data_IF_729875837485
#
_entry.id   IF_729875837485
#
_cell.length_a   1.000
_cell.length_b   1.000
_cell.length_c   1.000
_cell.angle_alpha   90.00
_cell.angle_beta   90.00
_cell.angle_gamma   90.00
#
_symmetry.space_group_name_H-M   'P 1'
#
loop_
_entity.id
_entity.type
_entity.pdbx_description
1 polymer ?
#
# COMPACT_ATOMS: atom_id res chain seq x y z
N UNK A 1 34.79 -1.96 20.33
CA UNK A 1 34.65 -1.14 19.98
C UNK A 1 32.73 -1.31 19.72
N UNK A 2 32.00 -0.58 20.67
CA UNK A 2 30.17 -0.84 20.72
C UNK A 2 29.66 -0.47 19.47
N UNK A 3 29.50 -1.74 18.76
CA UNK A 3 27.70 -2.05 18.49
C UNK A 3 27.19 -1.72 18.71
N UNK A 4 25.90 -0.39 18.49
CA UNK A 4 24.87 0.25 18.94
C UNK A 4 23.94 -1.42 18.33
N UNK A 5 23.29 -1.80 19.17
CA UNK A 5 22.00 -2.72 19.17
C UNK A 5 20.82 -1.24 18.85
N UNK A 6 20.62 -1.69 17.67
CA UNK A 6 19.64 -0.35 16.91
C UNK A 6 18.75 -1.78 17.88
N UNK A 7 17.95 -1.52 19.05
CA UNK A 7 16.67 -2.00 19.56
C UNK A 7 15.37 -2.10 18.59
N UNK A 8 14.95 -3.18 17.96
CA UNK A 8 13.78 -3.44 17.19
C UNK A 8 13.09 -2.38 17.61
N UNK A 9 12.40 -1.41 16.82
CA UNK A 9 11.38 -0.26 17.26
C UNK A 9 9.97 -1.28 16.67
N UNK A 10 9.06 0.15 17.69
CA UNK A 10 7.71 -0.02 17.56
C UNK A 10 7.33 -0.06 15.69
N UNK A 11 6.77 -1.52 15.51
CA UNK A 11 5.94 -1.77 13.90
C UNK A 11 5.37 -0.55 14.09
N UNK A 12 5.78 0.68 12.78
CA UNK A 12 4.81 0.99 12.11
C UNK A 12 3.95 -0.05 11.39
N UNK A 13 2.65 -0.14 11.42
CA UNK A 13 1.61 -1.39 11.03
C UNK A 13 0.60 -0.53 10.26
N UNK A 14 0.08 -1.45 9.25
CA UNK A 14 -1.14 -0.78 8.72
C UNK A 14 -1.73 -0.31 9.99
N UNK A 15 -2.12 -0.63 11.07
CA UNK A 15 -3.12 -0.12 11.65
C UNK A 15 -3.19 1.52 12.00
N UNK A 16 -4.56 1.99 12.27
CA UNK A 16 -5.07 3.14 12.84
C UNK A 16 -3.66 3.41 14.15
N UNK A 17 -3.56 2.48 15.02
CA UNK A 17 -3.08 2.72 16.48
C UNK A 17 -1.48 3.25 16.17
N UNK A 18 -0.90 3.27 14.70
CA UNK A 18 0.54 3.33 14.65
C UNK A 18 0.41 4.88 13.68
N UNK A 19 -0.44 5.18 13.92
CA UNK A 19 -0.52 6.76 12.86
C UNK A 19 0.36 7.68 13.83
N UNK A 20 1.38 8.69 13.44
CA UNK A 20 2.13 9.32 14.33
C UNK A 20 1.54 10.39 14.42
N UNK A 21 1.55 10.66 15.82
CA UNK A 21 0.13 12.26 16.56
C UNK A 21 1.10 12.48 17.13
N UNK A 22 1.03 14.33 17.15
CA UNK A 22 1.43 15.19 17.86
C UNK A 22 1.11 14.95 19.67
N UNK A 23 2.37 14.61 20.72
CA UNK A 23 2.17 14.45 21.96
C UNK A 23 0.96 15.98 22.57
N UNK A 24 -0.05 15.73 22.89
CA UNK A 24 -0.93 16.31 23.46
C UNK A 24 -0.75 17.39 24.71
N UNK A 25 0.45 17.16 25.29
CA UNK A 25 0.87 17.74 26.93
C UNK A 25 1.69 18.94 26.98
N UNK A 26 2.34 18.93 25.10
CA UNK A 26 3.79 19.40 25.03
C UNK A 26 3.28 20.36 24.46
N UNK A 27 3.22 21.64 24.89
CA UNK A 27 3.33 23.19 24.69
C UNK A 27 4.83 23.31 23.67
N UNK A 28 4.38 23.80 22.18
CA UNK A 28 5.46 24.54 21.24
C UNK A 28 6.16 26.05 21.95
N UNK A 29 7.22 26.34 21.21
CA UNK A 29 7.42 28.39 21.03
C UNK A 29 6.77 28.38 19.77
N UNK A 30 5.31 28.45 19.59
CA UNK A 30 4.67 28.79 18.71
C UNK A 30 3.29 29.66 19.19
N UNK A 31 2.74 30.20 17.88
CA UNK A 31 0.78 31.32 18.06
C UNK A 31 -0.03 30.09 18.50
N UNK A 32 -0.48 30.86 19.44
CA UNK A 32 -1.65 29.66 20.16
C UNK A 32 -2.61 28.86 19.10
N UNK A 33 -2.81 29.31 17.87
CA UNK A 33 -4.23 28.47 16.67
C UNK A 33 -2.75 27.34 16.37
N UNK A 34 -1.88 27.41 16.67
CA UNK A 34 -0.79 26.49 16.28
C UNK A 34 -1.14 24.83 17.28
N UNK A 35 -0.57 25.90 18.36
CA UNK A 35 -0.79 24.58 19.59
C UNK A 35 -2.47 23.90 19.75
N UNK A 36 -3.64 24.71 19.73
CA UNK A 36 -4.66 24.39 19.39
C UNK A 36 -5.35 23.39 18.77
N UNK A 37 -4.61 23.87 17.00
CA UNK A 37 -4.82 22.35 16.13
C UNK A 37 -3.92 21.32 16.26
N UNK A 38 -2.37 21.34 16.76
CA UNK A 38 -1.88 20.41 17.99
C UNK A 38 -2.45 19.32 18.28
N UNK A 39 -3.31 19.88 19.46
CA UNK A 39 -4.04 19.16 20.11
C UNK A 39 -5.36 18.61 19.71
N UNK A 40 -6.13 19.27 18.76
CA UNK A 40 -6.88 18.15 17.94
C UNK A 40 -6.87 16.73 17.53
N UNK A 41 -5.16 16.73 16.63
CA UNK A 41 -5.07 15.83 16.12
C UNK A 41 -4.71 14.74 17.23
N UNK A 42 -5.77 13.45 17.06
CA UNK A 42 -6.25 12.16 17.36
C UNK A 42 -5.82 10.77 16.34
N UNK A 43 -5.56 9.72 16.78
CA UNK A 43 -6.41 8.74 16.00
C UNK A 43 -7.52 8.28 15.78
N UNK A 44 -8.62 8.73 17.07
CA UNK A 44 -9.78 8.54 16.94
C UNK A 44 -10.82 9.32 15.93
N UNK A 45 -10.27 10.52 15.24
CA UNK A 45 -11.31 11.27 14.13
C UNK A 45 -10.23 11.80 13.01
N UNK A 46 -10.07 10.73 12.00
CA UNK A 46 -8.79 10.48 11.03
C UNK A 46 -9.39 11.87 10.23
N UNK A 47 -10.74 11.73 10.05
CA UNK A 47 -11.35 13.08 8.81
C UNK A 47 -10.56 14.30 9.46
N UNK A 48 -11.19 14.61 10.20
CA UNK A 48 -10.84 16.09 11.29
C UNK A 48 -9.60 16.05 11.56
N UNK A 49 -8.45 14.81 11.95
CA UNK A 49 -7.25 14.72 12.11
C UNK A 49 -6.86 15.73 10.52
N UNK A 50 -7.17 14.89 9.66
CA UNK A 50 -6.49 15.24 8.06
C UNK A 50 -6.56 16.89 8.02
N UNK A 51 -7.97 17.37 8.17
CA UNK A 51 -8.41 18.51 8.25
C UNK A 51 -7.41 19.33 8.80
N UNK A 52 -7.41 19.24 10.05
CA UNK A 52 -6.72 20.22 11.03
C UNK A 52 -5.11 19.64 10.57
N UNK A 53 -4.56 18.88 10.41
CA UNK A 53 -3.41 18.66 9.70
C UNK A 53 -2.81 20.00 8.50
N UNK A 54 -4.19 19.75 7.78
CA UNK A 54 -3.35 20.84 6.45
C UNK A 54 -3.69 21.89 6.97
N UNK A 55 -4.72 22.21 8.09
CA UNK A 55 -4.97 24.07 8.36
C UNK A 55 -3.35 23.86 9.36
N UNK A 56 -2.74 22.96 10.10
CA UNK A 56 -1.56 23.24 11.24
C UNK A 56 -0.41 23.25 9.79
N UNK A 57 -0.54 22.93 8.74
CA UNK A 57 0.75 22.76 7.79
C UNK A 57 0.99 24.13 7.19
N UNK A 58 -0.46 24.82 6.72
CA UNK A 58 -0.52 26.27 6.10
C UNK A 58 -0.08 27.13 7.54
N UNK A 59 -0.63 27.44 8.71
CA UNK A 59 -0.66 28.34 9.65
C UNK A 59 0.90 27.99 9.93
N UNK A 60 1.90 26.43 9.85
CA UNK A 60 3.40 27.09 10.09
C UNK A 60 4.11 27.63 9.18
N UNK A 61 3.81 27.25 7.66
CA UNK A 61 4.15 28.28 6.16
C UNK A 61 3.94 29.69 7.17
N UNK A 62 2.90 29.94 7.20
CA UNK A 62 2.78 31.41 7.30
C UNK A 62 3.80 31.95 8.67
N UNK A 63 3.93 31.12 9.53
CA UNK A 63 4.76 31.40 11.04
C UNK A 63 6.34 31.67 10.49
N UNK A 64 6.99 30.66 9.84
CA UNK A 64 7.84 30.85 9.44
C UNK A 64 8.41 32.48 8.48
N UNK A 65 7.16 32.35 7.30
CA UNK A 65 7.15 33.59 6.76
C UNK A 65 7.50 34.91 7.86
N UNK A 66 6.73 34.88 8.53
CA UNK A 66 6.01 36.03 9.20
C UNK A 66 7.33 36.12 10.17
N UNK A 67 8.34 34.64 10.92
CA UNK A 67 9.04 34.95 12.18
C UNK A 67 10.83 35.37 10.92
N UNK A 68 10.33 35.22 9.94
CA UNK A 68 11.73 35.12 8.99
C UNK A 68 11.75 36.98 8.30
N UNK A 69 10.86 37.45 8.41
CA UNK A 69 10.31 38.48 7.78
C UNK A 69 10.97 38.59 6.02
N UNK A 70 10.55 37.08 5.15
CA UNK A 70 11.17 37.00 4.21
C UNK A 70 10.51 37.35 3.02
N UNK A 71 10.62 37.97 1.88
CA UNK A 71 9.85 37.94 0.91
C UNK A 71 9.80 36.71 -0.02
N UNK A 72 10.08 35.29 0.71
CA UNK A 72 10.13 34.28 0.26
C UNK A 72 8.86 33.75 -1.04
N UNK A 73 9.53 33.41 -2.03
CA UNK A 73 8.60 33.31 -3.01
C UNK A 73 8.18 31.75 -2.95
N UNK A 74 8.89 30.82 -2.60
CA UNK A 74 8.91 29.08 -2.89
C UNK A 74 8.66 28.17 -1.51
N UNK A 75 8.14 27.18 -1.72
CA UNK A 75 8.09 26.40 -0.61
C UNK A 75 9.37 26.04 0.03
N UNK A 76 10.15 25.81 -0.88
CA UNK A 76 11.65 25.12 -0.69
C UNK A 76 12.15 26.13 0.23
N UNK A 77 12.19 27.90 -0.03
CA UNK A 77 13.07 28.89 0.95
C UNK A 77 12.46 28.64 2.21
N UNK A 78 10.86 28.32 2.41
CA UNK A 78 10.12 28.94 3.76
C UNK A 78 10.73 27.15 4.33
N UNK A 79 10.34 25.98 3.85
CA UNK A 79 11.49 25.18 4.38
C UNK A 79 12.27 25.06 4.88
N UNK A 80 13.89 25.90 4.32
CA UNK A 80 14.95 26.06 4.54
C UNK A 80 14.99 26.99 5.64
N UNK A 81 14.28 28.26 5.44
CA UNK A 81 14.15 28.88 6.71
C UNK A 81 13.48 28.88 8.00
N UNK A 82 12.89 27.63 7.85
CA UNK A 82 12.32 26.57 8.46
C UNK A 82 13.14 26.20 10.10
N UNK A 83 14.00 25.29 9.08
CA UNK A 83 15.14 24.86 9.87
C UNK A 83 15.87 25.13 11.03
N UNK A 84 15.72 27.09 10.83
CA UNK A 84 16.64 28.07 11.78
C UNK A 84 15.94 28.38 12.79
N UNK A 85 14.33 28.15 12.91
CA UNK A 85 13.23 28.21 13.81
C UNK A 85 13.88 27.25 15.01
N UNK A 86 14.05 27.54 16.28
CA UNK A 86 13.49 26.22 16.75
C UNK A 86 12.19 26.83 17.87
N UNK A 87 11.48 25.85 17.90
CA UNK A 87 10.25 25.17 18.68
C UNK A 87 10.12 24.53 20.40
N UNK A 88 11.15 23.60 20.07
CA UNK A 88 10.51 22.73 21.22
C UNK A 88 12.22 21.82 21.36
N UNK A 89 12.34 22.00 22.20
CA UNK A 89 13.50 21.02 22.43
C UNK A 89 13.13 19.20 22.73
N UNK A 90 13.85 18.56 21.80
CA UNK A 90 13.25 17.24 21.94
C UNK A 90 11.85 16.55 20.87
N UNK A 91 11.83 15.43 20.84
CA UNK A 91 11.07 15.36 19.76
C UNK A 91 9.34 15.79 20.41
N UNK A 92 8.51 16.14 19.76
CA UNK A 92 7.31 16.43 20.14
C UNK A 92 6.07 15.49 19.58
N UNK A 93 6.44 14.42 18.89
CA UNK A 93 5.68 13.36 17.87
C UNK A 93 5.95 12.15 18.50
N UNK A 94 4.24 11.61 18.59
CA UNK A 94 4.25 9.83 18.91
C UNK A 94 4.76 9.30 18.01
N UNK A 95 5.25 8.00 18.56
CA UNK A 95 6.01 7.22 17.37
C UNK A 95 7.80 7.69 16.63
N UNK A 96 7.56 8.76 16.91
CA UNK A 96 8.67 9.46 15.86
C UNK A 96 9.71 9.33 16.11
N UNK A 97 11.02 8.23 16.02
CA UNK A 97 12.19 8.00 16.57
C UNK A 97 12.83 9.08 16.10
N UNK A 98 13.77 9.92 16.92
CA UNK A 98 14.35 10.78 16.69
C UNK A 98 15.21 10.67 18.22
N UNK A 99 16.50 10.98 18.10
CA UNK A 99 17.41 11.55 19.06
C UNK A 99 16.95 12.69 20.12
N UNK A 100 16.88 11.97 21.38
CA UNK A 100 16.07 13.05 22.62
C UNK A 100 16.60 13.73 23.04
N UNK A 101 17.99 14.33 22.21
CA UNK A 101 18.63 15.74 22.08
C UNK A 101 18.27 16.72 21.14
N UNK A 102 17.76 16.11 20.34
CA UNK A 102 17.61 16.94 19.36
C UNK A 102 16.45 18.84 19.62
N UNK A 103 16.97 19.84 19.42
CA UNK A 103 16.46 20.66 18.90
C UNK A 103 15.03 20.69 17.62
N UNK A 104 13.99 20.53 18.20
CA UNK A 104 13.03 20.54 16.80
C UNK A 104 12.33 21.54 16.79
N UNK A 105 12.51 21.98 15.08
CA UNK A 105 12.50 23.05 14.50
C UNK A 105 11.24 23.01 13.92
N UNK A 106 10.52 24.69 13.45
CA UNK A 106 9.10 24.36 12.50
C UNK A 106 9.08 23.78 11.29
N UNK A 107 10.50 23.49 10.42
CA UNK A 107 10.97 22.67 9.36
C UNK A 107 9.96 20.96 10.08
N UNK A 108 10.69 20.46 10.79
CA UNK A 108 10.70 19.44 11.60
C UNK A 108 8.84 18.85 11.85
N UNK A 109 8.52 20.30 12.60
CA UNK A 109 7.18 20.24 12.57
C UNK A 109 6.32 20.01 11.57
N UNK A 110 6.79 20.90 9.97
CA UNK A 110 5.97 20.62 8.91
C UNK A 110 5.90 19.63 8.21
N UNK A 111 7.83 19.01 8.06
CA UNK A 111 7.60 17.33 7.55
C UNK A 111 7.00 16.23 8.74
N UNK A 112 7.05 16.46 9.89
CA UNK A 112 6.07 15.22 10.80
C UNK A 112 4.84 15.51 10.55
N UNK A 113 3.89 16.50 10.17
CA UNK A 113 2.74 16.91 9.93
C UNK A 113 2.01 16.72 8.32
N UNK A 114 3.00 16.22 7.57
CA UNK A 114 2.97 16.00 6.28
C UNK A 114 3.02 14.40 6.19
N UNK A 115 4.44 13.59 6.84
CA UNK A 115 4.39 12.53 6.89
C UNK A 115 2.62 11.83 7.73
N UNK A 116 2.38 12.67 9.21
CA UNK A 116 1.03 12.17 9.64
C UNK A 116 -0.15 12.42 8.46
N UNK A 117 0.07 13.05 7.66
CA UNK A 117 -1.64 12.85 6.86
C UNK A 117 -1.47 12.49 6.03
N UNK A 118 0.16 12.02 5.77
CA UNK A 118 -0.24 11.21 4.33
C UNK A 118 -0.48 9.46 4.69
N UNK A 119 0.06 9.63 6.16
CA UNK A 119 -0.34 7.72 7.07
C UNK A 119 -1.84 7.51 7.38
N UNK A 120 -2.62 9.14 7.63
CA UNK A 120 -4.19 9.77 7.59
C UNK A 120 -4.58 8.61 6.64
N UNK A 121 -4.46 9.45 5.40
CA UNK A 121 -4.92 8.81 4.26
C UNK A 121 -4.79 7.90 3.74
N UNK A 122 -3.96 7.25 3.95
CA UNK A 122 -3.33 5.97 3.71
C UNK A 122 -4.29 4.54 4.12
N UNK A 123 -4.84 5.22 5.29
CA UNK A 123 -5.32 4.58 6.98
C UNK A 123 -7.24 4.74 6.24
N UNK A 124 -7.30 5.81 6.26
CA UNK A 124 -9.27 6.62 5.15
C UNK A 124 -9.40 5.80 3.83
N UNK A 125 -8.53 5.29 3.53
CA UNK A 125 -8.64 5.08 2.04
C UNK A 125 -8.96 3.46 2.08
N UNK A 126 -7.75 3.00 3.52
CA UNK A 126 -8.43 1.46 3.66
C UNK A 126 -9.93 1.36 4.67
N UNK A 127 -10.09 2.08 5.32
CA UNK A 127 -11.18 1.90 5.96
C UNK A 127 -12.64 2.60 4.98
N UNK A 128 -12.42 3.03 4.03
CA UNK A 128 -13.85 3.11 3.66
C UNK A 128 -13.62 2.22 2.60
N UNK A 129 -12.84 1.31 1.94
CA UNK A 129 -12.72 0.00 1.16
C UNK A 129 -13.52 -0.84 2.05
N UNK A 130 -13.15 -1.08 2.98
CA UNK A 130 -13.65 -1.98 3.84
C UNK A 130 -15.45 -1.88 4.46
N UNK A 131 -15.44 -0.50 4.34
CA UNK A 131 -17.30 0.08 4.83
C UNK A 131 -17.93 -0.66 3.78
N UNK A 132 -17.11 -0.15 2.23
CA UNK A 132 -18.09 -0.42 0.97
C UNK A 132 -18.16 -1.74 0.46
N UNK A 133 -16.65 -2.74 1.11
CA UNK A 133 -16.91 -4.13 0.19
C UNK A 133 -18.21 -4.37 1.33
N UNK A 134 -18.73 -4.02 2.46
CA UNK A 134 -19.42 -4.65 3.30
C UNK A 134 -20.88 -4.54 3.15
N UNK A 135 -20.93 -3.03 2.42
CA UNK A 135 -22.16 -2.86 1.52
C UNK A 135 -22.60 -2.98 0.35
N UNK A 136 -22.11 -3.83 -0.58
CA UNK A 136 -21.62 -4.42 -1.61
C UNK A 136 -22.19 -3.14 -2.29
N UNK A 137 -21.66 -1.22 -2.36
CA UNK A 137 -22.07 -0.60 -2.79
C UNK A 137 -20.75 -0.06 -3.84
N UNK A 138 -20.30 -0.51 -4.47
CA UNK A 138 -18.60 -0.21 -5.09
C UNK A 138 -19.28 0.14 -6.83
N UNK A 139 -19.86 1.62 -6.49
CA UNK A 139 -20.26 2.21 -7.74
C UNK A 139 -18.49 2.76 -8.23
N UNK A 140 -19.01 3.63 -9.40
CA UNK A 140 -17.92 4.12 -10.30
C UNK A 140 -17.21 5.08 -9.34
N UNK A 141 -18.33 6.11 -8.86
CA UNK A 141 -17.96 7.47 -8.37
C UNK A 141 -17.55 7.05 -6.66
N UNK A 142 -17.88 6.30 -6.31
CA UNK A 142 -17.29 5.66 -4.86
C UNK A 142 -15.59 5.49 -5.18
N UNK A 143 -15.72 4.20 -6.43
CA UNK A 143 -14.23 3.95 -6.44
C UNK A 143 -13.57 5.73 -6.77
N UNK A 144 -13.94 6.59 -6.98
CA UNK A 144 -13.64 7.57 -7.55
C UNK A 144 -13.21 8.44 -6.43
N UNK A 145 -14.15 8.42 -5.47
CA UNK A 145 -13.98 9.24 -3.80
C UNK A 145 -12.98 8.45 -3.02
N UNK A 146 -13.19 7.10 -3.26
CA UNK A 146 -11.86 6.47 -2.19
C UNK A 146 -10.36 6.55 -2.62
N UNK A 147 -10.32 6.82 -4.14
CA UNK A 147 -8.92 6.90 -4.85
C UNK A 147 -8.79 8.85 -4.84
N UNK A 148 -9.42 9.45 -4.89
CA UNK A 148 -9.44 10.55 -4.43
C UNK A 148 -8.74 11.47 -2.83
N UNK A 149 -9.02 10.75 -1.88
CA UNK A 149 -8.63 10.63 -0.38
C UNK A 149 -7.25 9.86 -0.21
N UNK A 150 -6.70 9.08 -0.98
CA UNK A 150 -5.15 8.47 -1.21
C UNK A 150 -4.48 9.29 -1.97
N UNK A 151 -5.07 10.26 -3.08
CA UNK A 151 -4.51 11.35 -4.08
C UNK A 151 -4.14 11.95 -3.64
N UNK A 152 -4.82 12.83 -2.36
CA UNK A 152 -4.51 14.08 -1.45
C UNK A 152 -3.17 13.83 -0.79
N UNK A 153 -3.08 12.77 -0.47
CA UNK A 153 -1.08 12.44 0.34
C UNK A 153 -0.26 12.88 -0.64
N UNK A 154 -0.35 12.51 -2.38
CA UNK A 154 0.91 12.98 -3.44
C UNK A 154 0.65 14.39 -3.27
N UNK A 155 -0.35 15.15 -2.98
CA UNK A 155 -0.20 16.67 -3.22
C UNK A 155 0.92 17.28 -2.45
N UNK A 156 1.11 16.91 -0.87
CA UNK A 156 1.76 17.49 -0.18
C UNK A 156 3.04 16.72 -0.37
N UNK A 157 3.30 15.29 -0.70
CA UNK A 157 4.47 14.53 -0.85
C UNK A 157 5.58 15.30 -1.70
N UNK A 158 4.80 15.45 -2.90
CA UNK A 158 5.25 16.06 -3.93
C UNK A 158 6.15 17.43 -3.96
N UNK A 159 5.48 18.00 -3.40
CA UNK A 159 5.92 19.47 -3.17
C UNK A 159 7.38 19.27 -2.17
N UNK A 160 7.29 18.64 -0.98
CA UNK A 160 8.56 18.61 -0.30
C UNK A 160 9.74 17.58 -0.23
N UNK A 161 9.03 16.66 -0.87
CA UNK A 161 9.75 14.81 -0.90
C UNK A 161 11.47 15.24 -1.45
N UNK A 162 12.20 16.44 -2.46
CA UNK A 162 13.17 16.52 -2.75
C UNK A 162 13.79 17.40 -1.23
N UNK A 163 13.09 18.04 -0.22
CA UNK A 163 13.63 18.73 1.14
C UNK A 163 13.78 18.09 2.03
N UNK A 164 13.18 16.49 1.85
CA UNK A 164 13.08 15.65 3.25
C UNK A 164 14.82 15.51 3.77
N UNK A 165 14.92 15.87 4.54
CA UNK A 165 16.08 15.57 5.84
C UNK A 165 16.29 14.26 5.93
N UNK A 166 17.64 13.76 5.78
CA UNK A 166 18.02 12.49 6.36
C UNK A 166 17.68 12.08 7.62
N UNK A 167 16.96 12.90 8.87
CA UNK A 167 16.45 12.45 9.63
C UNK A 167 14.91 12.01 9.38
N UNK A 168 14.32 12.75 9.00
CA UNK A 168 12.94 12.53 8.60
C UNK A 168 12.68 11.04 7.40
N UNK A 169 14.04 11.16 6.72
CA UNK A 169 13.64 10.54 5.28
C UNK A 169 13.05 9.09 5.50
N UNK A 170 13.67 8.45 6.76
CA UNK A 170 13.39 6.94 6.67
C UNK A 170 11.40 6.50 7.02
N UNK A 171 10.63 7.58 7.41
CA UNK A 171 9.44 7.48 7.86
C UNK A 171 8.62 8.30 6.97
N UNK A 172 9.33 9.06 5.79
CA UNK A 172 8.81 10.16 4.82
C UNK A 172 8.79 8.97 3.51
N UNK A 173 10.10 7.87 3.42
CA UNK A 173 10.05 7.21 1.93
C UNK A 173 9.12 5.83 2.64
N UNK A 174 9.40 5.52 3.55
CA UNK A 174 8.36 4.37 4.34
C UNK A 174 6.95 4.57 3.43
N UNK A 175 6.28 5.70 4.27
CA UNK A 175 4.56 5.88 3.98
C UNK A 175 4.50 6.23 2.86
N UNK A 176 5.88 7.13 2.01
CA UNK A 176 5.50 7.24 0.49
C UNK A 176 4.79 6.07 -0.26
N UNK A 177 5.89 5.41 -0.39
CA UNK A 177 5.98 3.61 -0.80
C UNK A 177 5.32 2.90 -0.35
N UNK A 178 4.69 3.11 1.00
CA UNK A 178 2.94 2.29 1.08
C UNK A 178 2.16 2.81 0.19
N UNK A 179 1.99 4.37 0.02
CA UNK A 179 1.09 5.17 -0.51
C UNK A 179 1.03 4.82 -1.88
N UNK A 180 2.31 4.50 -2.43
CA UNK A 180 2.80 4.81 -3.73
C UNK A 180 2.01 2.66 -4.32
N UNK A 181 2.11 2.20 -3.27
CA UNK A 181 1.49 0.70 -3.67
C UNK A 181 -0.16 0.30 -3.43
N UNK A 182 -0.68 1.20 -2.41
CA UNK A 182 -1.82 0.95 -1.93
C UNK A 182 -2.14 1.98 -3.80
N UNK A 183 -2.21 3.24 -4.45
CA UNK A 183 -2.58 3.58 -5.24
C UNK A 183 -2.59 2.67 -6.46
N UNK A 184 -1.30 2.60 -6.83
CA UNK A 184 -1.57 0.95 -7.59
C UNK A 184 -2.44 -0.18 -7.14
N UNK A 185 -2.28 -0.57 -6.29
CA UNK A 185 -3.45 -1.75 -5.55
C UNK A 185 -5.13 -1.50 -6.30
N UNK A 186 -5.44 -0.01 -5.16
CA UNK A 186 -6.80 0.71 -6.16
C UNK A 186 -7.31 -0.03 -7.42
N UNK A 187 -6.22 -0.14 -8.50
CA UNK A 187 -6.60 -0.35 -9.80
C UNK A 187 -7.15 -1.80 -9.95
N UNK A 188 -6.07 -2.41 -9.15
CA UNK A 188 -6.31 -3.92 -8.81
C UNK A 188 -7.66 -4.46 -8.77
N UNK A 189 -7.92 -3.59 -7.58
CA UNK A 189 -9.28 -3.94 -6.60
C UNK A 189 -10.17 -3.94 -7.34
N UNK A 190 -10.44 -2.50 -7.90
CA UNK A 190 -11.44 -2.39 -9.03
C UNK A 190 -11.44 -3.40 -9.85
N UNK A 191 -10.18 -3.67 -10.71
CA UNK A 191 -10.85 -5.12 -11.71
C UNK A 191 -11.12 -5.87 -11.27
N UNK A 192 -10.74 -6.78 -9.63
CA UNK A 192 -10.54 -7.54 -9.21
C UNK A 192 -12.60 -7.77 -9.04
N UNK A 193 -12.89 -6.54 -8.33
CA UNK A 193 -14.10 -6.69 -8.18
C UNK A 193 -15.12 -6.70 -9.22
N UNK A 194 -15.17 -5.79 -10.59
CA UNK A 194 -15.61 -6.02 -11.43
C UNK A 194 -15.74 -7.17 -12.08
N UNK A 195 -14.44 -7.91 -11.97
CA UNK A 195 -14.55 -9.02 -12.89
C UNK A 195 -14.91 -10.26 -12.27
N UNK A 196 -14.33 -10.19 -11.03
CA UNK A 196 -15.53 -11.39 -9.94
C UNK A 196 -17.27 -11.32 -10.07
N UNK A 197 -17.75 -10.01 -10.27
CA UNK A 197 -19.06 -9.61 -10.37
C UNK A 197 -19.66 -10.26 -12.11
N UNK A 198 -18.54 -10.32 -12.83
CA UNK A 198 -18.75 -10.51 -14.29
C UNK A 198 -18.94 -12.19 -14.57
N UNK A 199 -17.87 -12.59 -13.44
CA UNK A 199 -17.58 -14.41 -13.78
C UNK A 199 -19.11 -14.69 -13.28
N UNK A 200 -19.66 -14.12 -11.98
CA UNK A 200 -20.27 -15.07 -11.34
C UNK A 200 -21.75 -14.85 -12.01
N UNK A 201 -22.13 -13.42 -12.98
CA UNK A 201 -23.18 -13.45 -13.50
C UNK A 201 -23.32 -14.31 -15.05
N UNK A 202 -21.56 -14.58 -15.20
CA UNK A 202 -21.61 -15.52 -16.63
C UNK A 202 -21.81 -16.94 -16.14
N UNK A 203 -22.07 -17.55 -15.22
CA UNK A 203 -21.72 -18.97 -14.28
C UNK A 203 -20.53 -19.29 -14.30
N UNK A 204 -19.33 -18.58 -14.32
CA UNK A 204 -18.47 -19.30 -14.47
C UNK A 204 -17.32 -19.19 -15.88
N UNK A 205 -17.97 -18.21 -16.81
CA UNK A 205 -17.91 -17.85 -17.69
C UNK A 205 -16.15 -17.23 -18.00
N UNK A 206 -15.05 -17.38 -18.48
CA UNK A 206 -14.09 -16.82 -18.67
C UNK A 206 -13.45 -16.44 -20.09
N UNK A 207 -14.35 -17.08 -20.82
CA UNK A 207 -13.86 -16.51 -22.04
C UNK A 207 -13.42 -14.85 -22.54
N UNK A 208 -14.13 -14.36 -21.81
CA UNK A 208 -13.86 -12.70 -22.04
C UNK A 208 -12.59 -12.50 -20.36
N UNK A 209 -11.41 -12.28 -20.96
CA UNK A 209 -10.44 -12.39 -20.12
C UNK A 209 -10.13 -10.76 -19.70
N UNK A 210 -9.59 -9.78 -18.21
CA UNK A 210 -9.28 -8.25 -18.49
C UNK A 210 -8.49 -8.33 -20.00
N UNK A 211 -9.65 -7.27 -20.29
CA UNK A 211 -8.93 -6.77 -21.72
C UNK A 211 -7.17 -5.71 -21.95
N UNK A 212 -7.04 -5.86 -20.51
CA UNK A 212 -5.49 -5.29 -19.53
C UNK A 212 -4.57 -6.38 -19.09
N UNK A 213 -4.60 -7.63 -19.29
CA UNK A 213 -3.65 -8.29 -18.45
C UNK A 213 -2.51 -7.84 -18.55
N UNK A 214 -1.69 -7.53 -19.40
CA UNK A 214 -0.38 -7.67 -19.59
C UNK A 214 -0.15 -5.64 -18.69
N UNK A 215 -1.09 -4.94 -18.74
CA UNK A 215 -0.90 -3.63 -17.65
C UNK A 215 -0.85 -3.85 -16.66
N UNK A 216 -1.92 -4.97 -16.24
CA UNK A 216 -2.21 -5.26 -14.65
C UNK A 216 -0.91 -6.24 -14.13
N UNK A 217 -0.72 -7.33 -14.96
CA UNK A 217 0.84 -7.83 -14.50
C UNK A 217 2.12 -6.94 -14.22
N UNK A 218 2.28 -6.08 -14.91
CA UNK A 218 3.43 -4.73 -14.96
C UNK A 218 3.22 -3.66 -13.67
N UNK A 219 1.94 -3.92 -13.33
CA UNK A 219 1.14 -2.98 -11.97
C UNK A 219 1.77 -4.09 -10.83
N UNK A 220 1.59 -4.78 -11.05
CA UNK A 220 1.56 -5.73 -9.79
C UNK A 220 3.79 -6.06 -9.57
N UNK A 221 4.38 -6.13 -10.81
CA UNK A 221 5.82 -6.42 -10.50
C UNK A 221 6.07 -4.97 -10.08
N UNK A 222 5.36 -3.56 -10.20
CA UNK A 222 5.93 -2.28 -10.10
C UNK A 222 5.49 -2.46 -8.03
N UNK A 223 4.46 -2.87 -8.09
CA UNK A 223 4.32 -3.22 -6.82
C UNK A 223 5.27 -3.78 -5.95
N UNK A 224 5.93 -4.83 -6.41
CA UNK A 224 6.58 -6.12 -6.10
C UNK A 224 7.48 -5.45 -5.51
N UNK A 225 8.07 -4.77 -6.73
CA UNK A 225 8.93 -3.96 -6.35
C UNK A 225 9.56 -3.18 -5.51
N UNK A 226 7.98 -2.00 -4.98
CA UNK A 226 8.38 -1.14 -3.95
C UNK A 226 8.12 -1.76 -2.37
N UNK A 227 7.48 -3.33 -2.88
CA UNK A 227 7.65 -4.07 -1.32
C UNK A 227 8.97 -4.24 -0.96
N UNK A 228 9.95 -4.58 -1.69
CA UNK A 228 11.07 -4.90 -1.75
C UNK A 228 12.08 -3.50 -1.08
N UNK A 229 11.62 -2.63 -1.85
CA UNK A 229 12.23 -1.07 -0.81
C UNK A 229 11.49 -1.08 0.02
N UNK A 230 10.22 -1.38 0.95
CA UNK A 230 9.61 -1.26 2.18
C UNK A 230 10.44 -2.25 3.16
N UNK A 231 11.11 -3.69 2.44
CA UNK A 231 11.78 -4.16 3.57
C UNK A 231 13.15 -3.79 3.52
N UNK A 232 13.79 -3.37 2.65
CA UNK A 232 14.89 -2.78 2.97
C UNK A 232 14.86 -1.63 4.05
N UNK A 233 14.14 -0.63 3.76
CA UNK A 233 13.31 0.58 4.90
C UNK A 233 13.08 -0.55 6.42
N UNK A 234 12.64 -1.37 6.35
CA UNK A 234 12.11 -1.93 7.58
C UNK A 234 11.27 -3.05 7.24
N UNK A 235 12.17 -4.12 7.68
CA UNK A 235 11.89 -5.86 8.05
C UNK A 235 10.66 -5.53 8.89
N UNK A 236 9.69 -6.07 8.20
CA UNK A 236 8.13 -6.06 9.23
C UNK A 236 7.69 -7.43 8.54
N UNK A 237 7.02 -8.04 9.15
CA UNK A 237 5.78 -9.52 8.99
C UNK A 237 5.26 -8.81 8.10
N UNK A 238 4.38 -7.79 8.04
CA UNK A 238 3.56 -7.13 7.73
C UNK A 238 3.65 -6.64 6.27
N UNK A 239 5.09 -6.68 5.74
CA UNK A 239 5.25 -6.04 3.94
C UNK A 239 5.81 -7.69 3.67
N UNK A 240 6.31 -8.76 4.65
CA UNK A 240 6.50 -9.94 3.82
C UNK A 240 5.29 -10.59 3.79
N UNK A 241 3.85 -10.61 4.34
CA UNK A 241 2.64 -10.62 4.25
C UNK A 241 1.88 -10.10 2.54
N UNK A 242 2.50 -8.77 3.17
CA UNK A 242 1.85 -8.05 1.37
C UNK A 242 2.49 -8.29 0.25
N UNK A 243 3.70 -8.87 0.45
CA UNK A 243 4.26 -9.34 -0.61
C UNK A 243 3.89 -10.73 -1.14
N UNK A 244 3.34 -11.02 -0.62
CA UNK A 244 3.01 -12.61 -0.59
C UNK A 244 1.11 -12.47 -1.44
N UNK A 245 0.83 -11.56 -0.50
CA UNK A 245 -0.37 -11.21 -1.10
C UNK A 245 -0.40 -10.49 -2.64
N UNK A 246 0.86 -9.91 -2.99
CA UNK A 246 0.98 -9.59 -4.57
C UNK A 246 1.58 -10.49 -5.37
N UNK A 247 2.16 -11.70 -4.87
CA UNK A 247 2.48 -12.91 -5.67
C UNK A 247 1.04 -13.99 -5.54
N UNK A 248 0.08 -13.68 -5.06
CA UNK A 248 -1.36 -14.46 -5.00
C UNK A 248 -1.61 -13.56 -5.93
N UNK A 249 -2.27 -12.49 -6.25
CA UNK A 249 -2.63 -11.49 -7.37
C UNK A 249 -2.29 -11.93 -8.67
N UNK A 250 -0.70 -11.65 -8.57
CA UNK A 250 0.25 -11.98 -9.62
C UNK A 250 -0.12 -13.13 -10.75
N UNK A 251 -0.10 -14.67 -9.12
CA UNK A 251 -0.06 -15.68 -10.13
C UNK A 251 -1.87 -15.66 -10.53
N UNK A 252 -2.74 -15.30 -10.65
CA UNK A 252 -3.58 -15.34 -11.11
C UNK A 252 -4.23 -14.62 -12.45
N UNK A 253 -3.79 -13.17 -12.34
CA UNK A 253 -3.23 -12.60 -13.85
C UNK A 253 -2.28 -13.37 -14.89
N UNK A 254 -1.41 -13.75 -14.17
CA UNK A 254 0.24 -14.59 -14.84
C UNK A 254 -0.77 -16.16 -15.67
N UNK A 255 -1.56 -16.61 -14.65
CA UNK A 255 -2.35 -18.28 -15.17
C UNK A 255 -3.29 -17.47 -16.39
N UNK A 256 -4.06 -16.31 -16.72
CA UNK A 256 -4.51 -15.70 -17.72
C UNK A 256 -4.26 -15.78 -18.92
N UNK A 257 -2.99 -14.90 -18.77
CA UNK A 257 -1.99 -14.82 -19.80
C UNK A 257 -1.21 -16.15 -20.32
N UNK A 258 -0.95 -16.83 -19.88
CA UNK A 258 -0.54 -18.05 -20.38
C UNK A 258 -1.82 -19.30 -21.17
N UNK A 259 -3.00 -19.05 -20.32
CA UNK A 259 -3.99 -19.73 -21.02
C UNK A 259 -4.52 -19.08 -21.74
N UNK A 260 -4.25 -17.95 -22.17
CA UNK A 260 -4.79 -17.08 -23.53
C UNK A 260 -3.30 -17.13 -25.07
N UNK A 261 -2.54 -17.86 -24.38
CA UNK A 261 -1.17 -18.44 -25.12
C UNK A 261 -1.78 -20.04 -25.44
N UNK A 262 -2.36 -21.02 -25.09
CA UNK A 262 -2.55 -21.96 -25.14
C UNK A 262 -1.51 -22.59 -24.79
N UNK A 263 -0.66 -22.09 -23.25
CA UNK A 263 0.78 -22.72 -22.57
C UNK A 263 -0.73 -23.26 -21.29
N UNK A 264 -1.34 -24.08 -21.73
CA UNK A 264 -2.02 -24.57 -20.59
C UNK A 264 -1.38 -25.30 -19.33
N UNK A 265 -0.46 -25.90 -19.48
CA UNK A 265 0.49 -26.76 -18.53
C UNK A 265 1.03 -25.46 -17.91
N UNK A 266 2.02 -24.51 -18.32
CA UNK A 266 2.08 -23.32 -17.49
C UNK A 266 1.10 -22.66 -16.66
N UNK A 267 -0.42 -22.22 -17.52
CA UNK A 267 -0.97 -21.60 -17.12
C UNK A 267 -1.45 -22.64 -15.41
N UNK A 268 -2.20 -23.88 -15.76
CA UNK A 268 -2.19 -24.64 -14.85
C UNK A 268 -1.06 -24.50 -13.53
N UNK A 269 0.40 -24.48 -13.62
CA UNK A 269 1.24 -24.33 -12.90
C UNK A 269 1.41 -23.59 -12.13
N UNK A 270 1.65 -22.06 -12.45
CA UNK A 270 1.43 -20.79 -12.07
C UNK A 270 -0.28 -20.93 -10.97
N UNK A 271 -1.23 -21.31 -11.21
CA UNK A 271 -2.56 -21.63 -10.66
C UNK A 271 -2.32 -22.28 -9.52
N UNK A 272 -1.63 -23.40 -9.38
CA UNK A 272 -1.20 -24.43 -8.54
C UNK A 272 -0.23 -23.32 -7.23
N UNK A 273 0.40 -22.28 -8.03
CA UNK A 273 1.40 -21.68 -6.96
C UNK A 273 0.65 -20.48 -6.29
N UNK A 274 -0.17 -20.18 -7.15
CA UNK A 274 -0.84 -18.84 -6.35
C UNK A 274 -1.95 -19.39 -5.26
N UNK A 275 -2.55 -21.11 -5.51
CA UNK A 275 -3.05 -21.49 -4.28
C UNK A 275 -2.31 -21.99 -3.30
N UNK A 276 -0.81 -22.22 -3.16
CA UNK A 276 0.11 -23.28 -2.38
C UNK A 276 0.14 -21.92 -1.36
N UNK A 277 0.32 -20.69 -2.00
CA UNK A 277 0.47 -19.86 -1.51
C UNK A 277 -0.63 -18.96 -0.94
N UNK A 278 -1.45 -19.33 -0.72
CA UNK A 278 -2.77 -18.85 -0.20
C UNK A 278 -3.58 -19.65 0.75
N UNK A 279 -2.49 -20.54 0.98
CA UNK A 279 -3.07 -22.29 1.77
C UNK A 279 -1.72 -22.14 3.22
N UNK A 280 -2.38 -22.09 4.53
CA UNK A 280 -1.07 -22.68 5.67
C UNK A 280 -0.89 -24.32 5.11
N UNK A 281 -0.01 -24.55 4.63
CA UNK A 281 0.55 -25.83 4.01
C UNK A 281 0.96 -26.92 6.12
N UNK A 282 0.02 -27.61 6.18
CA UNK A 282 0.14 -27.75 7.60
C UNK A 282 1.30 -28.47 7.75
N UNK A 283 1.86 -27.23 9.12
CA UNK A 283 3.70 -27.59 9.76
C UNK A 283 3.90 -29.39 9.96
N UNK A 284 3.01 -30.01 10.00
CA UNK A 284 3.15 -31.12 9.76
C UNK A 284 3.57 -32.04 8.70
N UNK A 285 2.87 -31.99 7.47
CA UNK A 285 3.76 -32.12 6.17
C UNK A 285 5.09 -31.47 5.60
N UNK A 286 5.20 -30.85 6.33
CA UNK A 286 6.74 -29.61 5.60
C UNK A 286 8.03 -30.48 6.53
N UNK A 287 7.37 -30.96 7.88
CA UNK A 287 8.22 -31.52 8.99
C UNK A 287 8.47 -32.95 8.43
N UNK A 288 7.14 -33.46 7.46
CA UNK A 288 7.60 -35.04 8.03
C UNK A 288 7.91 -35.47 6.16
N UNK A 289 8.85 -34.49 5.34
CA UNK A 289 9.05 -34.84 4.01
C UNK A 289 8.19 -35.53 3.16
N UNK A 290 7.08 -35.18 2.87
CA UNK A 290 5.93 -35.96 2.57
C UNK A 290 6.12 -35.39 1.09
N UNK A 291 7.58 -35.95 0.27
CA UNK A 291 7.49 -35.59 -1.18
C UNK A 291 5.66 -35.96 -1.50
N UNK A 292 5.20 -34.98 -2.32
CA UNK A 292 4.20 -35.11 -3.43
C UNK A 292 4.75 -35.81 -4.50
N UNK A 293 4.17 -37.05 -4.28
CA UNK A 293 4.50 -38.23 -4.75
C UNK A 293 3.23 -38.61 -5.55
N UNK A 294 3.59 -38.12 -7.14
CA UNK A 294 1.94 -38.44 -8.12
C UNK A 294 1.32 -38.66 -7.71
N UNK A 295 0.20 -37.81 -7.78
CA UNK A 295 -0.97 -37.72 -7.89
C UNK A 295 -1.91 -38.54 -8.26
N UNK A 296 -2.10 -39.55 -7.40
CA UNK A 296 -3.18 -40.43 -7.76
C UNK A 296 -4.45 -40.17 -7.06
N UNK A 297 -5.14 -40.19 -7.75
CA UNK A 297 -7.20 -39.90 -7.83
C UNK A 297 -7.69 -39.38 -6.52
N UNK A 298 -6.82 -39.91 -5.36
CA UNK A 298 -7.15 -39.61 -3.89
C UNK A 298 -7.29 -37.84 -3.42
N UNK A 299 -5.96 -37.22 -3.78
CA UNK A 299 -6.01 -36.08 -3.96
C UNK A 299 -7.22 -34.92 -3.98
N UNK A 300 -8.21 -35.49 -5.08
CA UNK A 300 -9.53 -34.66 -5.61
C UNK A 300 -10.22 -34.34 -4.35
N UNK A 301 -9.96 -34.83 -3.07
CA UNK A 301 -11.20 -34.66 -2.53
C UNK A 301 -10.22 -33.46 -1.03
N UNK A 302 -8.97 -33.48 -0.92
CA UNK A 302 -7.98 -32.39 -0.33
C UNK A 302 -8.18 -30.60 -0.51
N UNK A 303 -8.80 -30.93 -1.67
CA UNK A 303 -9.17 -29.41 -2.35
C UNK A 303 -10.31 -29.00 -2.03
N UNK A 304 -11.35 -30.14 -1.51
CA UNK A 304 -12.59 -29.77 -1.46
C UNK A 304 -13.29 -29.90 0.40
N UNK A 305 -12.25 -30.31 1.03
CA UNK A 305 -12.38 -29.83 2.51
C UNK A 305 -11.21 -28.86 3.30
N UNK A 306 -12.22 -28.12 3.88
CA UNK A 306 -11.54 -26.90 4.38
C UNK A 306 -9.92 -26.17 4.00
N UNK A 307 -9.57 -25.58 3.41
CA UNK A 307 -8.54 -24.53 3.27
C UNK A 307 -8.85 -23.78 3.86
N UNK A 308 -7.76 -24.11 5.44
CA UNK A 308 -7.68 -22.89 6.22
C UNK A 308 -6.86 -21.93 5.34
N UNK A 309 -7.28 -20.66 5.12
CA UNK A 309 -6.59 -19.11 4.61
C UNK A 309 -5.36 -19.64 5.43
N UNK A 310 -4.35 -18.65 5.06
CA UNK A 310 -3.31 -18.56 6.13
C UNK A 310 -3.54 -17.54 7.17
N UNK A 311 -2.79 -18.01 8.67
CA UNK A 311 -3.57 -17.38 9.58
C UNK A 311 -2.62 -15.69 9.43
N UNK A 312 -1.62 -15.54 8.74
CA UNK A 312 -1.44 -14.24 8.08
C UNK A 312 -2.44 -13.35 7.30
N UNK A 313 -3.19 -14.04 6.42
CA UNK A 313 -4.47 -13.16 6.87
C UNK A 313 -6.08 -12.68 6.83
N UNK A 314 -5.98 -14.15 8.03
CA UNK A 314 -7.23 -13.84 9.02
C UNK A 314 -6.09 -13.06 10.06
N UNK A 315 -5.42 -12.35 9.97
CA UNK A 315 -4.77 -11.47 11.31
C UNK A 315 -5.79 -10.37 11.52
N UNK A 316 -6.25 -9.82 12.79
CA UNK A 316 -7.06 -8.31 12.43
C UNK A 316 -6.04 -7.01 12.19
N UNK A 317 -4.58 -7.53 12.42
CA UNK A 317 -3.49 -6.36 12.10
C UNK A 317 -3.39 -6.29 10.81
N UNK A 318 -3.82 -7.06 9.37
CA UNK A 318 -3.89 -7.26 8.36
C UNK A 318 -5.11 -6.21 7.82
N UNK A 319 -5.33 -5.18 6.61
CA UNK A 319 -6.52 -4.55 6.23
C UNK A 319 -7.48 -5.32 5.76
N UNK A 320 -8.61 -4.74 6.02
CA UNK A 320 -9.91 -6.00 5.67
C UNK A 320 -9.67 -5.94 4.34
N UNK A 321 -9.55 -4.84 3.65
CA UNK A 321 -9.68 -4.61 2.30
C UNK A 321 -8.57 -5.30 1.43
N UNK A 322 -7.40 -5.65 2.19
CA UNK A 322 -7.05 -7.04 1.51
C UNK A 322 -7.30 -8.31 1.43
N UNK A 323 -7.90 -8.64 3.13
CA UNK A 323 -8.01 -9.87 3.12
C UNK A 323 -9.55 -9.96 2.03
N UNK A 324 -10.09 -9.43 1.80
CA UNK A 324 -11.33 -9.54 1.18
C UNK A 324 -10.64 -9.42 -0.37
N UNK A 325 -9.59 -9.09 -0.98
CA UNK A 325 -9.32 -9.22 -2.40
C UNK A 325 -8.49 -10.38 -2.48
N UNK A 326 -7.34 -10.73 -1.39
CA UNK A 326 -7.43 -12.16 -1.55
C UNK A 326 -8.29 -13.24 -1.69
N UNK A 327 -9.20 -13.09 -0.28
CA UNK A 327 -10.04 -14.13 -0.62
C UNK A 327 -11.36 -14.44 -1.80
N UNK A 328 -11.59 -13.34 -2.61
CA UNK A 328 -11.99 -13.39 -3.87
C UNK A 328 -10.72 -14.17 -4.75
N UNK A 329 -9.34 -13.46 -4.93
CA UNK A 329 -8.83 -13.90 -6.19
C UNK A 329 -8.71 -15.86 -6.07
N UNK A 330 -8.55 -16.42 -4.88
CA UNK A 330 -8.03 -17.19 -3.77
C UNK A 330 -9.40 -18.41 -4.82
N UNK A 331 -10.73 -18.06 -4.38
CA UNK A 331 -11.74 -18.79 -5.10
C UNK A 331 -12.14 -18.42 -6.67
N UNK A 332 -11.71 -17.58 -7.04
CA UNK A 332 -11.21 -17.53 -8.47
C UNK A 332 -10.04 -18.36 -9.09
N UNK A 333 -9.12 -18.97 -8.52
CA UNK A 333 -7.80 -19.50 -8.62
C UNK A 333 -8.78 -20.84 -8.41
N UNK A 334 -9.65 -20.82 -7.36
CA UNK A 334 -9.68 -22.45 -7.56
C UNK A 334 -10.56 -22.80 -8.51
N UNK A 335 -12.02 -21.90 -9.15
CA UNK A 335 -12.26 -22.07 -10.32
C UNK A 335 -11.74 -22.63 -11.59
N UNK A 336 -10.72 -21.68 -11.56
CA UNK A 336 -9.79 -21.56 -12.50
C UNK A 336 -8.76 -22.99 -12.64
N UNK A 337 -8.68 -23.53 -11.56
CA UNK A 337 -7.30 -24.90 -11.36
C UNK A 337 -8.35 -26.11 -12.02
N UNK A 338 -10.18 -25.89 -11.29
CA UNK A 338 -10.87 -26.78 -12.39
C UNK A 338 -11.36 -27.07 -13.21
N UNK A 339 -11.11 -25.85 -13.84
CA UNK A 339 -11.06 -25.79 -15.54
C UNK A 339 -9.70 -26.06 -16.32
N UNK A 340 -8.45 -25.62 -15.91
CA UNK A 340 -7.50 -25.78 -16.17
C UNK A 340 -6.75 -27.48 -16.08
N UNK A 341 -6.90 -28.14 -15.26
CA UNK A 341 -6.48 -29.52 -14.70
C UNK A 341 -7.86 -30.31 -15.89
N UNK A 342 -8.90 -30.15 -16.20
CA UNK A 342 -10.10 -30.53 -17.00
C UNK A 342 -9.87 -30.36 -18.09
N UNK A 343 -9.49 -29.49 -18.93
CA UNK A 343 -8.65 -29.21 -20.23
C UNK A 343 -7.25 -29.49 -20.60
N UNK A 344 -6.49 -29.62 -19.29
CA UNK A 344 -5.03 -30.21 -19.42
C UNK A 344 -5.14 -31.69 -19.72
N UNK A 345 -5.90 -32.70 -18.97
CA UNK A 345 -6.12 -34.06 -18.77
C UNK A 345 -6.84 -34.23 -20.44
N UNK A 346 -7.86 -34.01 -20.18
CA UNK A 346 -8.82 -34.20 -21.93
C UNK A 346 -8.30 -33.68 -22.90
N UNK A 347 -7.72 -32.38 -23.43
CA UNK A 347 -7.66 -32.09 -24.65
C UNK A 347 -6.26 -31.59 -24.72
N UNK A 348 -5.21 -31.20 -24.09
CA UNK A 348 -4.27 -30.47 -24.55
C UNK A 348 -2.84 -31.56 -23.92
N UNK A 349 -3.05 -32.11 -22.85
CA UNK A 349 -1.99 -33.22 -22.42
C UNK A 349 -0.68 -32.45 -22.30
N UNK A 350 -0.65 -31.11 -22.24
CA UNK A 350 0.91 -29.90 -22.31
C UNK A 350 1.22 -30.89 -20.85
N UNK A 351 2.91 -30.69 -20.50
CA UNK A 351 3.49 -31.21 -19.60
C UNK A 351 3.28 -29.91 -18.24
N UNK A 352 2.90 -30.40 -17.26
CA UNK A 352 3.00 -29.25 -16.02
C UNK A 352 4.28 -28.81 -15.35
N UNK A 353 4.70 -27.53 -15.62
CA UNK A 353 6.05 -27.64 -14.47
C UNK A 353 5.88 -27.86 -13.21
N UNK A 354 6.60 -27.62 -12.12
CA UNK A 354 7.39 -27.96 -10.83
C UNK A 354 6.94 -26.71 -10.34
N UNK A 355 6.33 -26.27 -8.98
CA UNK A 355 6.27 -25.30 -8.60
C UNK A 355 7.56 -24.25 -8.15
N UNK A 356 8.80 -25.18 -8.05
CA UNK A 356 9.69 -24.26 -8.11
C UNK A 356 10.11 -24.21 -9.32
N UNK A 357 9.63 -24.62 -10.63
CA UNK A 357 10.28 -24.07 -11.67
C UNK A 357 9.20 -23.31 -12.24
N UNK A 358 8.53 -22.88 -11.72
CA UNK A 358 7.43 -21.99 -11.75
C UNK A 358 8.14 -20.54 -10.78
N UNK A 359 8.16 -20.40 -10.17
CA UNK A 359 9.06 -19.46 -9.05
C UNK A 359 10.16 -18.64 -9.73
N UNK A 360 11.38 -19.62 -9.99
CA UNK A 360 12.14 -19.55 -10.96
C UNK A 360 12.04 -19.08 -12.27
N UNK A 361 11.25 -19.53 -13.40
CA UNK A 361 10.97 -19.17 -14.50
C UNK A 361 9.87 -18.31 -15.13
N UNK A 362 8.75 -18.36 -14.16
CA UNK A 362 7.37 -17.22 -14.12
C UNK A 362 7.04 -16.43 -13.80
N UNK A 363 8.04 -16.33 -12.44
CA UNK A 363 7.47 -15.49 -10.94
C UNK A 363 8.51 -14.35 -10.81
N UNK A 364 8.59 -13.70 -9.78
CA UNK A 364 9.13 -12.67 -9.68
C UNK A 364 10.74 -12.89 -9.67
N UNK A 365 11.41 -14.15 -9.65
CA UNK A 365 12.83 -14.51 -9.22
C UNK A 365 13.27 -14.62 -11.02
N UNK A 366 12.34 -15.03 -11.91
CA UNK A 366 12.36 -14.68 -13.48
C UNK A 366 13.75 -13.49 -14.10
N UNK A 367 14.62 -13.67 -14.56
CA UNK A 367 15.14 -12.91 -15.05
C UNK A 367 14.35 -11.95 -16.54
N UNK A 368 13.33 -13.07 -17.02
CA UNK A 368 12.78 -12.67 -18.04
C UNK A 368 11.17 -11.80 -18.24
N UNK A 369 11.02 -11.54 -16.98
CA UNK A 369 9.83 -10.59 -16.37
C UNK A 369 9.90 -9.01 -17.21
N UNK A 370 9.22 -9.02 -17.67
CA UNK A 370 9.08 -7.28 -17.93
C UNK A 370 8.87 -5.96 -17.29
N UNK A 371 9.52 -4.99 -17.21
CA UNK A 371 9.81 -4.00 -16.59
C UNK A 371 8.52 -4.06 -15.64
N UNK A 372 8.56 -3.21 -14.50
CA UNK A 372 7.28 -2.75 -13.75
C UNK A 372 6.60 -1.43 -14.24
N UNK A 373 5.65 -1.27 -14.15
CA UNK A 373 4.55 -0.37 -14.86
C UNK A 373 3.92 0.99 -13.61
N UNK A 374 4.54 1.31 -12.91
CA UNK A 374 3.54 3.21 -12.50
C UNK A 374 2.41 3.48 -13.57
N UNK A 375 1.04 3.51 -13.00
CA UNK A 375 -0.01 4.25 -13.69
C UNK A 375 0.23 5.18 -13.33
N UNK A 376 0.66 6.15 -14.06
CA UNK A 376 0.96 7.99 -13.69
C UNK A 376 -0.25 8.31 -12.87
N UNK A 377 -0.40 9.47 -12.09
CA UNK A 377 -1.40 10.03 -11.13
C UNK A 377 -1.68 10.71 -11.67
N UNK A 378 -2.64 10.96 -12.58
CA UNK A 378 -3.91 12.15 -13.04
C UNK A 378 -4.27 12.86 -11.91
N UNK A 379 -4.30 13.91 -12.20
CA UNK A 379 -5.08 15.15 -11.11
C UNK A 379 -5.28 15.25 -10.10
N UNK A 380 -3.65 15.24 -9.43
CA UNK A 380 -2.88 15.56 -8.29
C UNK A 380 -3.22 17.33 -7.83
N UNK A 381 -3.96 17.61 -7.08
CA UNK A 381 -3.91 18.69 -6.38
C UNK A 381 -2.45 19.35 -6.08
N UNK A 382 -2.00 20.25 -6.24
CA UNK A 382 -0.64 20.78 -5.99
C UNK A 382 -1.03 21.54 -4.93
N UNK A 383 0.12 20.68 -3.38
CA UNK A 383 -0.48 22.10 -2.55
C UNK A 383 0.31 23.01 -2.30
N UNK A 384 -0.47 24.36 -2.49
CA UNK A 384 -0.19 25.76 -2.32
C UNK A 384 -0.44 26.25 -0.68
N UNK A 385 1.01 26.75 0.21
CA UNK A 385 0.65 27.32 1.26
C UNK A 385 -0.30 28.74 1.10
N UNK A 386 -1.09 28.99 1.72
CA UNK A 386 -2.19 30.60 1.84
C UNK A 386 -0.81 31.15 1.66
N UNK A 387 0.09 31.54 2.30
CA UNK A 387 0.72 32.49 2.38
C UNK A 387 1.82 32.92 1.51
N UNK A 388 2.10 31.84 0.20
CA UNK A 388 2.22 31.75 -0.83
C UNK A 388 1.08 32.32 -2.08
N UNK A 389 -0.16 31.98 -2.20
CA UNK A 389 -0.94 32.86 -3.21
C UNK A 389 -1.14 34.11 -3.19
N UNK A 390 -0.90 34.78 -2.48
CA UNK A 390 -0.96 36.66 -2.39
C UNK A 390 -0.19 36.37 -3.50
N UNK A 391 1.34 36.01 -4.12
CA UNK A 391 1.61 36.03 -4.79
C UNK A 391 1.80 36.23 -6.45
N UNK A 392 0.04 35.02 -6.44
CA UNK A 392 -0.18 34.10 -7.72
C UNK A 392 -1.79 34.92 -7.86
N UNK A 393 -1.81 36.05 -8.01
CA UNK A 393 -3.23 36.39 -8.86
C UNK A 393 -3.43 35.68 -10.46
N UNK A 394 -3.41 34.89 -10.66
CA UNK A 394 -4.50 34.54 -11.53
C UNK A 394 -5.44 34.00 -11.25
N UNK A 395 -6.89 33.83 -11.29
CA UNK A 395 -8.01 32.84 -11.45
C UNK A 395 -7.59 31.44 -11.97
N UNK A 396 -8.39 31.15 -11.22
CA UNK A 396 -9.51 29.47 -11.15
C UNK A 396 -8.72 28.75 -10.08
N UNK A 397 -9.36 28.57 -9.29
CA UNK A 397 -9.63 26.87 -8.27
C UNK A 397 -11.20 27.39 -7.32
N UNK A 398 -12.24 27.59 -7.42
CA UNK A 398 -13.41 26.89 -6.79
C UNK A 398 -13.67 25.11 -6.85
N UNK A 399 -14.18 24.38 -6.29
CA UNK A 399 -14.43 23.22 -6.23
C UNK A 399 -14.50 21.70 -7.15
#
# INVERSE_FOLDING_TARGET
MQLLKMSQGNIMSFARGDIITPSTNLQLDTPSKINELRHTISTSHLMNSAHNLHELIDQLFTFVKNRRNTDSASIQDLLESGKEIKIFKGCPWSKYKTLKTLDWTAYDEIVASSISIMQIYYVLTLEALEKQYSSDDLADDVWKKITNILKSAFGLANEIQGQVSKLHRPNFDYIYHLNQILVQLLIIFKNIHVTHREIEVRFGDFEKVPEKLNTYVRILIFVYNECAVLEQLKKSSQVATLKRFVEILFSYYRSLFYYHKNELGIALAINKYGLANSIDQSKIRSKLHIKAVKSNVKDKHLWSEEIRFMREFQDSTFPAAFRQNVATVVDILRILNSKYEKLNNSINFQKVPSLEEVRHKYLFDSPDLPSGLQVPLADINRFVPACLVESTNVQDVYF
#
